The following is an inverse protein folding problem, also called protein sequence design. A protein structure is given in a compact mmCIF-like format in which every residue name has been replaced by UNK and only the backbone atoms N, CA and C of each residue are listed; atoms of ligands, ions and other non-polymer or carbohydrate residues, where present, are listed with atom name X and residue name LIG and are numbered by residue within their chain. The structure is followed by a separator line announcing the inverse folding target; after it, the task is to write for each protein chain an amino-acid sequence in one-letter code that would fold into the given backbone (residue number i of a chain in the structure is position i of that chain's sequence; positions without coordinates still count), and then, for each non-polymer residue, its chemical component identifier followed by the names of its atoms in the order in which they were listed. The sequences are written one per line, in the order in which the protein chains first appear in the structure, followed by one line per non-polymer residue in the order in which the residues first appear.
data_IF_307089406762
#
_entry.id   IF_307089406762
#
_cell.length_a   1.000
_cell.length_b   1.000
_cell.length_c   1.000
_cell.angle_alpha   90.00
_cell.angle_beta   90.00
_cell.angle_gamma   90.00
#
_symmetry.space_group_name_H-M   'P 1'
#
loop_
_entity.id
_entity.type
_entity.pdbx_description
1 polymer ?
#
# COMPACT_ATOMS: atom_id res chain seq x y z
N UNK A 1 7.05 -1.66 -7.63
CA UNK A 1 7.83 -1.90 -6.75
C UNK A 1 7.78 -1.93 -5.44
N UNK A 2 8.48 -2.14 -4.56
CA UNK A 2 7.86 -3.07 -3.48
C UNK A 2 8.32 -1.40 -2.66
N UNK A 3 6.96 -1.21 -1.58
CA UNK A 3 7.21 0.15 -0.47
C UNK A 3 7.22 -0.66 0.79
N UNK A 4 8.08 -0.31 1.88
CA UNK A 4 8.68 -0.38 3.22
C UNK A 4 8.30 0.44 3.46
N UNK A 5 7.97 -0.07 4.81
CA UNK A 5 7.92 0.81 6.31
C UNK A 5 8.73 0.18 7.60
N UNK A 6 7.99 0.71 8.73
CA UNK A 6 8.83 0.04 10.24
C UNK A 6 7.29 -0.72 10.14
N UNK A 7 6.09 -0.55 9.57
CA UNK A 7 5.06 -1.01 9.82
C UNK A 7 4.45 -2.01 9.34
N UNK A 8 4.48 -2.26 8.11
CA UNK A 8 4.08 -3.00 6.93
C UNK A 8 5.01 -2.94 5.33
N UNK A 9 4.77 -3.55 4.01
CA UNK A 9 5.07 -3.18 3.15
C UNK A 9 4.25 -3.49 2.09
N UNK A 10 3.91 -3.00 1.21
CA UNK A 10 3.06 -3.24 -0.16
C UNK A 10 3.30 -3.19 -1.79
N UNK A 11 3.71 -3.95 -2.41
CA UNK A 11 3.45 -3.83 -3.48
C UNK A 11 2.64 -2.38 -4.50
N UNK A 12 3.29 -2.17 -5.67
CA UNK A 12 2.59 -0.96 -6.51
C UNK A 12 3.30 -1.21 -7.78
N UNK A 13 2.63 -0.71 -8.88
CA UNK A 13 2.52 -0.41 -9.75
C UNK A 13 3.63 1.60 -9.55
N UNK A 14 4.89 1.87 -10.35
CA UNK A 14 5.26 3.16 -9.86
C UNK A 14 4.89 3.75 -11.04
N UNK A 15 4.19 4.79 -10.57
CA UNK A 15 4.24 6.40 -11.97
C UNK A 15 5.51 7.19 -11.89
N UNK A 16 6.14 7.80 -12.25
CA UNK A 16 7.09 8.79 -11.90
C UNK A 16 6.56 9.89 -12.47
N UNK A 17 6.22 10.84 -11.82
CA UNK A 17 5.60 12.32 -12.34
C UNK A 17 6.75 13.42 -11.83
N UNK A 18 6.95 14.50 -12.06
CA UNK A 18 7.90 15.84 -11.81
C UNK A 18 6.81 16.50 -11.06
N UNK A 19 5.37 16.07 -10.83
CA UNK A 19 4.47 16.71 -9.75
C UNK A 19 4.60 16.59 -8.11
N UNK A 20 5.50 15.66 -8.10
CA UNK A 20 5.86 15.49 -6.69
C UNK A 20 7.30 16.15 -6.49
N UNK A 21 6.99 16.33 -4.92
CA UNK A 21 8.26 17.32 -4.47
C UNK A 21 9.50 16.10 -4.39
N UNK A 22 10.52 16.50 -4.49
CA UNK A 22 11.99 14.79 -4.45
C UNK A 22 11.93 14.73 -2.74
N UNK A 23 12.21 13.39 -2.65
CA UNK A 23 12.23 12.77 -1.61
C UNK A 23 10.19 11.96 -0.65
N UNK A 24 8.95 12.60 -1.56
CA UNK A 24 7.80 12.12 -1.06
C UNK A 24 6.89 11.36 -2.62
N UNK A 25 6.67 10.21 -1.69
CA UNK A 25 5.90 9.47 -2.43
C UNK A 25 4.37 9.85 -1.93
N UNK A 26 3.54 9.77 -3.00
CA UNK A 26 1.92 9.63 -3.18
C UNK A 26 0.87 8.63 -3.72
N UNK A 27 0.61 8.43 -2.45
CA UNK A 27 -0.28 6.69 -2.56
C UNK A 27 -1.69 7.00 -2.51
N UNK A 28 -2.96 6.46 -3.16
CA UNK A 28 -4.13 6.54 -2.91
C UNK A 28 -4.88 6.29 -1.75
N UNK A 29 -5.89 6.17 -1.07
CA UNK A 29 -6.56 5.69 -0.33
C UNK A 29 -7.88 4.93 -0.92
N UNK A 30 -8.18 3.85 -0.15
CA UNK A 30 -9.36 2.99 -0.18
C UNK A 30 -8.91 1.62 -1.08
N UNK A 31 -8.09 0.98 -1.04
CA UNK A 31 -7.43 0.00 -1.78
C UNK A 31 -7.85 -1.12 -0.53
N UNK A 32 -8.76 -2.61 -1.18
CA UNK A 32 -9.23 -2.86 0.23
C UNK A 32 -7.47 -4.38 0.18
N UNK A 33 -7.46 -4.29 1.61
CA UNK A 33 -5.91 -5.16 1.65
C UNK A 33 -5.82 -6.57 0.93
N UNK A 34 -4.88 -6.80 0.09
CA UNK A 34 -4.57 -8.40 -0.51
C UNK A 34 -3.48 -8.94 0.54
N UNK A 35 -3.15 -9.40 1.94
CA UNK A 35 -2.17 -9.73 2.30
C UNK A 35 -1.73 -11.04 1.91
N UNK A 36 -0.28 -11.44 1.48
CA UNK A 36 -0.06 -12.80 1.02
C UNK A 36 0.61 -13.40 2.24
N UNK A 37 0.45 -14.13 2.84
CA UNK A 37 0.41 -14.98 3.85
C UNK A 37 1.53 -15.85 4.42
N UNK A 38 2.04 -16.13 3.12
CA UNK A 38 3.81 -16.33 3.56
C UNK A 38 5.05 -14.94 3.50
N UNK A 39 4.73 -14.44 2.41
CA UNK A 39 5.56 -13.20 2.73
C UNK A 39 5.44 -12.03 3.45
N UNK A 40 3.88 -11.93 3.98
CA UNK A 40 3.47 -10.67 4.98
C UNK A 40 3.53 -9.46 3.58
N UNK A 41 3.63 -9.41 2.35
CA UNK A 41 3.25 -8.29 1.61
C UNK A 41 1.78 -8.05 0.88
N UNK A 42 1.39 -6.85 1.43
CA UNK A 42 -0.21 -6.35 0.85
C UNK A 42 0.42 -6.04 -0.94
N UNK A 43 -0.63 -7.12 -1.36
CA UNK A 43 -0.48 -7.13 -2.71
C UNK A 43 -1.20 -5.64 -3.82
N UNK A 44 -2.34 -5.87 -2.83
CA UNK A 44 -3.28 -4.42 -3.22
C UNK A 44 -3.12 -3.40 -3.01
N UNK A 45 -2.18 -2.59 -2.40
CA UNK A 45 -1.50 -1.49 -1.87
C UNK A 45 -2.18 -0.33 -1.23
N UNK A 46 -3.22 -0.87 -0.06
CA UNK A 46 -3.62 -0.44 1.01
C UNK A 46 -2.42 -0.07 1.63
N UNK A 47 -2.30 1.52 1.71
CA UNK A 47 -1.56 2.61 2.19
C UNK A 47 -1.60 2.80 3.57
N UNK A 48 -2.36 2.30 4.63
CA UNK A 48 -2.71 2.00 5.31
C UNK A 48 -1.68 0.93 6.05
N UNK A 49 -1.49 -0.12 5.86
CA UNK A 49 -0.59 -0.95 5.67
C UNK A 49 0.97 -0.91 6.54
N UNK A 50 1.31 0.40 5.87
CA UNK A 50 2.62 1.01 5.55
C UNK A 50 2.59 2.29 7.43
N UNK A 51 1.28 2.54 7.68
CA UNK A 51 0.95 3.50 8.82
C UNK A 51 0.54 2.90 10.11
N UNK A 52 1.21 2.77 10.92
CA UNK A 52 1.24 2.37 12.36
C UNK A 52 0.48 3.12 13.43
N UNK A 53 0.49 2.90 15.17
CA UNK A 53 -0.24 3.51 15.85
C UNK A 53 0.72 4.94 16.07
N UNK A 54 0.88 5.75 15.22
CA UNK A 54 1.25 7.25 15.86
C UNK A 54 0.23 7.76 16.16
N UNK A 55 0.01 7.95 17.60
CA UNK A 55 -1.03 8.26 18.02
C UNK A 55 -0.23 9.85 18.53
N UNK A 56 -1.16 11.08 18.53
CA UNK A 56 -0.83 12.64 18.89
C UNK A 56 -1.47 12.47 20.15
N UNK A 57 -1.14 13.54 20.92
CA UNK A 57 -1.50 13.83 22.21
C UNK A 57 -3.17 13.97 22.51
N UNK A 58 -3.92 14.26 21.36
CA UNK A 58 -5.32 14.52 21.23
C UNK A 58 -6.22 13.26 20.44
N UNK A 59 -5.57 12.39 20.78
CA UNK A 59 -6.16 11.27 20.17
C UNK A 59 -6.27 10.76 18.48
N UNK A 60 -5.28 11.42 17.68
CA UNK A 60 -5.59 11.57 16.61
C UNK A 60 -4.55 10.46 15.70
N UNK A 61 -4.80 9.90 14.51
CA UNK A 61 -3.40 8.81 13.94
C UNK A 61 -3.13 9.84 13.47
N UNK A 62 -1.68 9.87 12.99
CA UNK A 62 -1.08 10.63 11.85
C UNK A 62 -1.17 9.62 10.86
N UNK A 63 -2.26 9.17 9.70
CA UNK A 63 -2.32 8.27 8.80
C UNK A 63 -1.30 9.07 7.05
N UNK A 64 -1.02 10.33 7.47
CA UNK A 64 0.14 10.61 6.37
C UNK A 64 1.26 11.30 6.55
N UNK A 65 1.51 11.14 7.80
CA UNK A 65 2.75 11.06 8.39
C UNK A 65 3.72 9.25 8.60
N UNK A 66 4.31 9.32 7.34
CA UNK A 66 5.27 7.95 7.42
C UNK A 66 6.42 8.19 6.44
N UNK A 67 7.43 7.23 7.15
CA UNK A 67 8.69 6.89 6.65
C UNK A 67 8.86 5.90 5.94
N UNK A 68 9.00 5.71 4.64
CA UNK A 68 8.43 4.38 3.92
C UNK A 68 10.25 4.71 3.12
N UNK A 69 10.50 3.12 2.83
CA UNK A 69 11.95 3.25 1.41
C UNK A 69 10.80 2.68 0.28
N UNK A 70 11.39 2.66 -0.76
CA UNK A 70 10.69 2.77 -1.87
C UNK A 70 12.10 1.57 -3.25
N UNK A 71 12.08 0.30 -3.07
CA UNK A 71 12.72 -0.78 -3.86
C UNK A 71 12.45 -0.83 -5.44
N UNK A 72 12.95 -1.35 -5.88
CA UNK A 72 12.75 -2.42 -7.22
C UNK A 72 12.49 -3.59 -6.65
N UNK A 73 11.23 -3.96 -7.46
CA UNK A 73 10.99 -5.40 -7.10
C UNK A 73 11.09 -6.20 -8.37
N UNK A 74 11.90 -7.52 -8.23
CA UNK A 74 12.54 -8.48 -8.77
C UNK A 74 11.68 -9.72 -8.98
N UNK A 75 10.37 -9.91 -8.15
CA UNK A 75 9.86 -10.85 -8.56
C UNK A 75 8.68 -10.94 -9.23
N UNK A 76 6.99 -11.28 -9.01
CA UNK A 76 6.24 -11.58 -10.02
C UNK A 76 5.93 -9.94 -10.53
N UNK A 77 5.19 -9.87 -11.19
CA UNK A 77 4.73 -8.49 -11.82
C UNK A 77 3.10 -8.65 -11.37
N UNK A 78 2.97 -7.86 -10.61
CA UNK A 78 1.10 -7.68 -10.02
C UNK A 78 0.37 -7.14 -11.53
N UNK A 79 -0.66 -8.22 -11.46
CA UNK A 79 -1.72 -8.34 -12.41
C UNK A 79 -2.19 -6.87 -12.80
N UNK A 80 -2.46 -6.03 -13.68
CA UNK A 80 -3.44 -4.76 -13.37
C UNK A 80 -4.34 -4.80 -12.27
N UNK A 81 -5.25 -4.00 -11.39
CA UNK A 81 -6.17 -4.18 -10.47
C UNK A 81 -7.41 -5.12 -11.16
N UNK A 82 -8.02 -3.96 -12.25
CA UNK A 82 -9.65 -4.44 -13.01
C UNK A 82 -9.35 -6.01 -13.65
N UNK A 83 -8.27 -6.92 -13.50
CA UNK A 83 -8.22 -8.39 -13.84
C UNK A 83 -8.10 -9.30 -12.88
N UNK A 84 -8.10 -8.88 -11.29
CA UNK A 84 -8.60 -10.01 -10.57
C UNK A 84 -9.47 -9.89 -10.32
N UNK A 85 -9.89 -11.22 -9.46
CA UNK A 85 -11.43 -11.53 -9.28
C UNK A 85 -11.76 -10.81 -8.15
N UNK A 86 -13.17 -10.50 -8.70
CA UNK A 86 -13.89 -9.80 -7.48
C UNK A 86 -13.72 -10.55 -6.02
N UNK A 87 -13.85 -9.89 -4.73
CA UNK A 87 -13.58 -10.27 -3.51
C UNK A 87 -15.37 -10.41 -2.96
N UNK A 88 -16.41 -11.64 -3.54
CA UNK A 88 -17.48 -11.65 -3.39
C UNK A 88 -17.41 -12.00 -2.09
N UNK A 89 -17.61 -11.19 -1.01
CA UNK A 89 -18.69 -11.82 0.14
C UNK A 89 -20.02 -12.34 0.69
N UNK A 90 -20.58 -12.21 -0.56
CA UNK A 90 -21.94 -12.41 -0.56
C UNK A 90 -22.36 -13.02 -2.55
N UNK A 91 -22.68 -13.77 -2.61
CA UNK A 91 -23.54 -13.68 -4.46
C UNK A 91 -24.50 -13.01 -4.10
N UNK A 92 -24.75 -12.14 -4.94
CA UNK A 92 -26.56 -11.35 -5.07
C UNK A 92 -26.89 -12.45 -6.07
N UNK A 93 -28.57 -12.61 -5.58
CA UNK A 93 -29.24 -13.64 -6.17
C UNK A 93 -29.92 -12.84 -7.49
#
# INVERSE_FOLDING_TARGET
VLITSKWGKCLRPLQVTEMMTPGVLAMGQGAWVEIDEETGIDKAGCMNVLCGPNVTTTGYQAWNTCICNVEKWDGEPLVPDYLWDSREVFKED
#
